data_IF_501108423194
#
_entry.id   IF_501108423194
#
_cell.length_a   1.000
_cell.length_b   1.000
_cell.length_c   1.000
_cell.angle_alpha   90.00
_cell.angle_beta   90.00
_cell.angle_gamma   90.00
#
_symmetry.space_group_name_H-M   'P 1'
#
loop_
_entity.id
_entity.type
_entity.pdbx_description
1 polymer ?
#
# COMPACT_ATOMS: atom_id res chain seq x y z
N UNK A 1 0.10 66.21 -23.22
CA UNK A 1 0.80 66.90 -21.92
C UNK A 1 -0.12 66.41 -20.75
N UNK A 2 0.58 65.47 -20.28
CA UNK A 2 0.61 64.65 -19.19
C UNK A 2 -0.42 63.50 -18.64
N UNK A 3 -0.08 62.27 -18.90
CA UNK A 3 0.30 61.31 -17.86
C UNK A 3 -0.20 61.24 -16.17
N UNK A 4 -1.17 60.43 -16.24
CA UNK A 4 -1.17 59.81 -14.43
C UNK A 4 -2.52 59.15 -14.38
N UNK A 5 -2.48 57.73 -14.13
CA UNK A 5 -1.40 56.30 -13.94
C UNK A 5 -2.60 55.43 -13.73
N UNK A 6 -2.04 54.05 -13.73
CA UNK A 6 -2.11 52.68 -13.78
C UNK A 6 -3.38 51.97 -12.88
N UNK A 7 -3.83 50.98 -13.28
CA UNK A 7 -4.26 49.83 -12.17
C UNK A 7 -5.31 50.38 -11.33
N UNK A 8 -5.99 48.97 -11.63
CA UNK A 8 -7.08 48.48 -10.81
C UNK A 8 -7.77 47.14 -11.36
N UNK A 9 -7.07 46.61 -12.36
CA UNK A 9 -7.35 45.00 -12.84
C UNK A 9 -6.58 44.18 -12.45
N UNK A 10 -7.17 43.59 -11.18
CA UNK A 10 -6.24 42.93 -10.06
C UNK A 10 -7.02 42.09 -8.77
N UNK A 11 -8.06 41.56 -9.43
CA UNK A 11 -8.93 41.09 -7.88
C UNK A 11 -9.80 39.57 -8.68
N UNK A 12 -9.57 39.03 -9.98
CA UNK A 12 -10.30 37.87 -10.30
C UNK A 12 -9.10 37.06 -11.32
N UNK A 13 -8.43 36.43 -10.38
CA UNK A 13 -7.57 35.67 -10.65
C UNK A 13 -6.74 34.88 -9.67
N UNK A 14 -7.17 34.99 -8.90
CA UNK A 14 -7.06 33.93 -7.02
C UNK A 14 -7.47 32.19 -7.33
N UNK A 15 -8.70 32.28 -8.20
CA UNK A 15 -9.83 30.72 -8.34
C UNK A 15 -8.83 29.95 -9.25
N UNK A 16 -7.76 30.24 -9.66
CA UNK A 16 -7.04 29.06 -10.89
C UNK A 16 -5.47 28.98 -10.61
N UNK A 17 -5.77 27.86 -10.26
CA UNK A 17 -4.54 27.39 -9.89
C UNK A 17 -4.82 26.02 -8.87
N UNK A 18 -6.39 25.09 -9.37
CA UNK A 18 -6.26 23.60 -8.77
C UNK A 18 -6.60 22.57 -9.56
N UNK A 19 -6.27 22.92 -10.72
CA UNK A 19 -5.75 21.76 -11.49
C UNK A 19 -4.56 20.82 -11.31
N UNK A 20 -3.17 21.37 -11.01
CA UNK A 20 -2.03 20.49 -10.75
C UNK A 20 -2.02 20.01 -9.41
N UNK A 21 -2.30 19.78 -8.54
CA UNK A 21 -2.34 20.23 -7.08
C UNK A 21 -3.32 18.39 -7.19
N UNK A 22 -4.34 18.61 -7.62
CA UNK A 22 -4.74 16.85 -7.38
C UNK A 22 -4.18 16.44 -8.06
N UNK A 23 -3.59 16.13 -9.57
CA UNK A 23 -3.18 15.17 -10.70
C UNK A 23 -1.40 14.66 -9.35
N UNK A 24 -0.83 15.55 -8.64
CA UNK A 24 0.29 15.53 -8.42
C UNK A 24 0.17 14.31 -7.02
N UNK A 25 -0.75 15.23 -6.78
CA UNK A 25 -1.25 14.10 -5.48
C UNK A 25 -1.50 12.91 -5.36
N UNK A 26 -2.46 12.89 -6.85
CA UNK A 26 -2.67 11.13 -7.01
C UNK A 26 -1.36 10.41 -7.71
N UNK A 27 -0.83 10.89 -8.19
CA UNK A 27 0.72 10.25 -8.83
C UNK A 27 1.95 9.63 -7.83
N UNK A 28 1.35 10.70 -7.18
CA UNK A 28 2.22 10.60 -5.45
C UNK A 28 1.83 9.23 -4.59
N UNK A 29 0.50 9.05 -4.46
CA UNK A 29 -0.36 8.66 -3.93
C UNK A 29 -0.10 6.87 -4.48
N UNK A 30 -0.17 6.66 -6.11
CA UNK A 30 0.04 5.65 -6.75
C UNK A 30 1.34 4.88 -6.88
N UNK A 31 2.27 5.70 -6.87
CA UNK A 31 3.79 5.27 -6.66
C UNK A 31 4.05 4.86 -4.99
N UNK A 32 3.55 5.47 -4.06
CA UNK A 32 3.62 5.35 -2.28
C UNK A 32 2.37 3.97 -2.25
N UNK A 33 1.58 3.56 -2.81
CA UNK A 33 0.83 2.34 -2.73
C UNK A 33 1.32 1.24 -3.57
N UNK A 34 1.83 1.43 -4.40
CA UNK A 34 3.39 0.33 -5.18
C UNK A 34 4.29 -0.44 -4.56
N UNK A 35 4.95 0.97 -4.03
CA UNK A 35 6.18 0.77 -2.74
C UNK A 35 5.64 0.00 -1.57
N UNK A 36 4.83 0.84 -1.16
CA UNK A 36 3.91 0.69 0.17
C UNK A 36 3.62 -1.22 0.57
N UNK A 37 3.06 -0.80 -0.52
CA UNK A 37 2.66 -2.80 -0.77
C UNK A 37 3.57 -3.85 -0.60
N UNK A 38 4.66 -3.37 -1.62
CA UNK A 38 5.62 -4.63 -1.51
C UNK A 38 6.23 -4.42 -0.44
N UNK A 39 6.63 -3.28 0.41
CA UNK A 39 7.41 -3.49 1.46
C UNK A 39 6.85 -4.04 2.71
N UNK A 40 5.33 -3.74 2.77
CA UNK A 40 4.16 -4.17 3.90
C UNK A 40 4.47 -5.62 3.67
N UNK A 41 4.30 -6.33 2.43
CA UNK A 41 4.53 -7.60 2.75
C UNK A 41 6.11 -8.43 2.59
N UNK A 42 6.90 -7.44 2.21
CA UNK A 42 8.45 -7.54 2.96
C UNK A 42 8.70 -7.85 4.16
N UNK A 43 8.34 -6.82 4.76
CA UNK A 43 8.39 -6.73 6.31
C UNK A 43 7.76 -8.45 6.98
N UNK A 44 6.67 -8.27 6.51
CA UNK A 44 5.83 -9.60 7.13
C UNK A 44 6.64 -11.13 6.76
N UNK A 45 7.11 -11.52 5.25
CA UNK A 45 8.03 -12.32 4.84
C UNK A 45 9.41 -12.23 5.62
N UNK A 46 9.95 -11.31 6.07
CA UNK A 46 10.88 -11.13 7.00
C UNK A 46 11.08 -11.59 8.30
N UNK A 47 9.67 -11.17 9.04
CA UNK A 47 9.44 -12.23 10.18
C UNK A 47 9.03 -13.51 10.46
N UNK A 48 8.67 -13.74 9.35
CA UNK A 48 8.40 -15.45 9.19
C UNK A 48 9.53 -16.23 9.00
N UNK A 49 10.50 -15.43 8.28
CA UNK A 49 12.25 -16.08 7.82
C UNK A 49 12.60 -15.85 9.51
N UNK A 50 12.80 -15.02 10.40
CA UNK A 50 13.30 -15.19 11.62
C UNK A 50 12.90 -16.12 12.31
N UNK A 51 11.41 -16.50 12.48
CA UNK A 51 10.70 -17.00 13.16
C UNK A 51 11.33 -18.41 12.50
N UNK A 52 11.40 -18.78 11.81
CA UNK A 52 12.17 -20.29 10.96
C UNK A 52 13.56 -20.17 11.45
N UNK A 53 14.29 -19.29 11.56
CA UNK A 53 15.33 -19.33 12.18
C UNK A 53 15.84 -19.42 13.46
N UNK A 54 15.10 -18.90 13.79
CA UNK A 54 14.97 -19.35 15.44
C UNK A 54 14.15 -20.70 15.50
N UNK A 55 13.99 -21.14 15.11
CA UNK A 55 13.11 -22.41 15.20
C UNK A 55 11.66 -21.95 15.52
N UNK A 56 11.09 -20.89 16.01
CA UNK A 56 9.49 -20.57 16.71
C UNK A 56 8.82 -20.75 15.82
N UNK A 57 7.87 -21.85 16.14
CA UNK A 57 6.64 -22.03 15.43
C UNK A 57 7.08 -22.62 14.00
N UNK A 58 7.68 -23.20 13.77
CA UNK A 58 8.63 -23.48 12.11
C UNK A 58 6.89 -23.74 11.23
N UNK A 59 6.04 -25.05 11.75
CA UNK A 59 5.50 -25.27 10.75
C UNK A 59 4.02 -23.97 10.24
N UNK A 60 3.53 -23.44 11.28
CA UNK A 60 3.34 -21.81 11.29
C UNK A 60 3.84 -20.90 10.37
N UNK A 61 4.87 -20.72 10.77
CA UNK A 61 6.01 -19.33 10.15
C UNK A 61 6.22 -20.24 8.28
N UNK A 62 6.44 -21.59 8.27
CA UNK A 62 6.43 -21.74 7.06
C UNK A 62 4.83 -21.70 5.89
N UNK A 63 4.31 -22.19 6.52
CA UNK A 63 2.87 -22.17 5.64
C UNK A 63 2.57 -20.34 5.77
N UNK A 64 3.02 -19.53 6.84
CA UNK A 64 2.68 -18.35 6.56
C UNK A 64 3.83 -17.60 5.68
N UNK A 65 4.86 -18.02 5.59
CA UNK A 65 5.60 -17.27 4.44
C UNK A 65 5.10 -18.03 3.02
N UNK A 66 4.92 -19.04 2.82
CA UNK A 66 4.19 -19.46 1.49
C UNK A 66 2.75 -18.52 0.81
N UNK A 67 2.20 -18.40 1.77
CA UNK A 67 0.86 -17.60 1.54
C UNK A 67 1.44 -15.77 1.51
N UNK A 68 2.24 -15.26 2.18
CA UNK A 68 2.77 -14.23 1.75
C UNK A 68 3.84 -13.70 0.61
N UNK A 69 4.39 -14.84 -0.21
CA UNK A 69 5.29 -14.89 -0.97
C UNK A 69 4.14 -15.39 -2.31
N UNK A 70 2.60 -15.60 -2.04
CA UNK A 70 2.02 -15.91 -3.16
C UNK A 70 1.40 -14.11 -3.23
N UNK A 71 1.30 -13.71 -2.15
CA UNK A 71 0.80 -12.09 -2.04
C UNK A 71 1.94 -11.16 -2.10
N UNK A 72 2.93 -11.24 -2.43
CA UNK A 72 4.35 -10.68 -3.14
C UNK A 72 3.93 -10.31 -4.57
N UNK A 73 3.91 -12.72 -5.02
CA UNK A 73 3.27 -12.30 -6.23
C UNK A 73 2.31 -11.24 -7.61
N UNK A 74 1.55 -11.70 -6.55
CA UNK A 74 0.30 -10.91 -7.29
C UNK A 74 0.39 -9.83 -7.27
N UNK A 75 0.97 -9.05 -5.99
CA UNK A 75 1.31 -7.41 -6.14
C UNK A 75 2.13 -6.93 -7.28
N UNK A 76 3.09 -7.48 -7.18
CA UNK A 76 4.59 -7.83 -8.17
C UNK A 76 3.95 -7.44 -9.40
N UNK A 77 2.88 -8.52 -9.88
CA UNK A 77 1.84 -8.60 -10.98
C UNK A 77 1.31 -7.46 -11.42
N UNK A 78 0.28 -7.06 -10.12
CA UNK A 78 -0.53 -6.04 -10.37
C UNK A 78 -0.02 -4.67 -10.75
N UNK A 79 1.47 -4.35 -10.34
CA UNK A 79 1.82 -3.16 -10.52
C UNK A 79 3.28 -3.12 -11.59
N UNK A 80 2.86 -4.14 -12.26
CA UNK A 80 3.56 -4.15 -13.74
C UNK A 80 5.01 -4.74 -13.64
N UNK A 81 6.14 -5.24 -12.33
CA UNK A 81 7.09 -5.36 -12.08
C UNK A 81 7.11 -6.98 -12.94
N UNK A 82 6.34 -8.25 -12.89
CA UNK A 82 6.26 -9.03 -13.07
C UNK A 82 4.84 -9.25 -14.21
N UNK A 83 4.98 -10.00 -15.41
CA UNK A 83 4.42 -10.48 -16.12
C UNK A 83 3.83 -11.67 -15.95
N UNK A 84 2.71 -12.23 -15.32
CA UNK A 84 2.21 -13.64 -15.11
C UNK A 84 0.36 -13.62 -15.32
N UNK A 85 0.52 -14.13 -16.75
CA UNK A 85 -0.82 -13.89 -17.56
C UNK A 85 -1.66 -14.52 -16.75
N UNK A 86 -1.59 -15.73 -15.86
CA UNK A 86 -2.64 -16.29 -14.89
C UNK A 86 -3.04 -15.65 -13.88
N UNK A 87 -2.56 -14.31 -13.31
CA UNK A 87 -3.76 -13.76 -12.21
C UNK A 87 -4.12 -12.46 -13.10
N UNK A 88 -4.74 -12.72 -14.26
CA UNK A 88 -5.11 -11.12 -15.01
C UNK A 88 -6.47 -11.32 -14.81
N UNK A 89 -7.36 -12.72 -15.04
CA UNK A 89 -8.60 -12.76 -14.94
C UNK A 89 -9.14 -12.89 -13.73
N UNK A 90 -8.66 -13.25 -12.28
CA UNK A 90 -8.95 -13.30 -11.26
C UNK A 90 -8.23 -12.09 -10.08
N UNK A 91 -7.55 -11.05 -10.93
CA UNK A 91 -6.88 -9.84 -9.88
C UNK A 91 -6.75 -9.09 -8.96
N UNK A 92 -8.12 -8.81 -9.36
CA UNK A 92 -9.38 -7.73 -8.15
C UNK A 92 -9.74 -8.69 -7.20
N UNK A 93 -9.86 -10.11 -7.63
CA UNK A 93 -11.09 -10.99 -6.07
C UNK A 93 -9.68 -11.33 -5.48
N UNK A 94 -8.67 -11.53 -5.93
CA UNK A 94 -7.08 -12.16 -5.04
C UNK A 94 -6.40 -10.67 -4.28
N UNK A 95 -6.68 -9.32 -4.92
CA UNK A 95 -6.61 -8.39 -4.09
C UNK A 95 -7.86 -8.17 -3.35
N UNK A 96 -8.92 -8.56 -3.08
CA UNK A 96 -9.58 -8.04 -2.11
C UNK A 96 -9.04 -9.23 -0.83
N UNK A 97 -9.11 -10.51 -1.36
CA UNK A 97 -8.89 -11.56 -0.49
C UNK A 97 -7.46 -11.26 0.27
N UNK A 98 -6.38 -10.42 0.06
CA UNK A 98 -5.07 -9.92 0.58
C UNK A 98 -5.49 -9.01 1.24
N UNK A 99 -6.34 -8.43 0.80
CA UNK A 99 -6.96 -6.89 2.08
C UNK A 99 -7.87 -7.46 2.77
N UNK A 100 -8.68 -8.33 2.90
CA UNK A 100 -8.93 -8.91 3.92
C UNK A 100 -8.44 -9.24 4.92
N UNK A 101 -6.86 -10.50 4.44
CA UNK A 101 -6.02 -11.33 5.27
C UNK A 101 -5.37 -9.97 5.96
N UNK A 102 -5.16 -9.41 5.41
CA UNK A 102 -4.21 -8.28 6.23
C UNK A 102 -5.00 -7.19 7.49
N UNK A 103 -5.96 -6.89 6.71
CA UNK A 103 -7.62 -6.14 7.94
C UNK A 103 -7.65 -7.81 8.92
N UNK A 104 -8.05 -9.16 8.37
CA UNK A 104 -7.53 -9.88 10.01
C UNK A 104 -6.21 -10.13 10.69
N UNK A 105 -5.46 -10.22 10.05
CA UNK A 105 -3.70 -9.15 10.77
C UNK A 105 -3.60 -8.25 11.74
N UNK A 106 -4.43 -7.78 10.96
CA UNK A 106 -3.99 -5.88 12.09
C UNK A 106 -5.02 -6.36 12.90
N UNK A 107 -6.24 -7.17 13.38
CA UNK A 107 -7.36 -7.34 14.58
C UNK A 107 -6.20 -8.33 15.35
N UNK A 108 -5.85 -9.48 14.83
CA UNK A 108 -5.30 -10.54 15.55
C UNK A 108 -3.75 -9.92 16.34
N UNK A 109 -3.12 -8.61 15.33
CA UNK A 109 -2.03 -8.90 15.86
C UNK A 109 -2.10 -7.28 17.60
N UNK A 110 -3.53 -6.62 17.01
CA UNK A 110 -3.98 -6.18 18.25
C UNK A 110 -4.44 -6.42 19.43
N UNK A 111 -4.71 -7.47 19.61
CA UNK A 111 -4.91 -8.80 20.81
C UNK A 111 -4.31 -9.26 20.79
N UNK A 112 -3.25 -9.31 20.54
CA UNK A 112 -1.89 -10.04 21.09
C UNK A 112 -1.29 -9.26 22.36
N UNK A 113 -0.40 -10.37 22.91
CA UNK A 113 0.04 -9.33 24.52
C UNK A 113 1.29 -9.08 24.23
N UNK A 114 2.23 -9.57 22.70
CA UNK A 114 3.43 -9.15 22.29
C UNK A 114 3.19 -7.94 22.05
N UNK A 115 4.37 -7.22 22.61
CA UNK A 115 4.16 -5.63 22.11
C UNK A 115 4.78 -5.59 20.85
N UNK A 116 5.74 -6.09 20.23
CA UNK A 116 6.31 -5.84 18.61
C UNK A 116 5.10 -6.23 17.53
N UNK A 117 3.91 -7.17 18.01
CA UNK A 117 2.69 -6.83 17.56
C UNK A 117 1.41 -5.75 17.38
N UNK A 118 1.47 -5.36 18.46
CA UNK A 118 0.70 -4.18 18.57
C UNK A 118 0.91 -3.22 17.93
N UNK A 119 2.30 -2.46 18.44
CA UNK A 119 2.51 -1.63 18.11
C UNK A 119 3.15 -1.57 16.31
N UNK A 120 3.51 -2.65 15.91
CA UNK A 120 4.67 -2.50 14.78
C UNK A 120 3.82 -3.66 13.66
N UNK A 121 3.42 -4.45 13.75
CA UNK A 121 3.01 -5.36 12.70
C UNK A 121 1.40 -5.16 12.87
N UNK A 122 0.51 -4.60 13.01
CA UNK A 122 -0.72 -3.69 13.45
C UNK A 122 -0.79 -2.68 12.33
N UNK A 123 -0.55 -1.79 12.59
CA UNK A 123 0.05 -0.41 11.91
C UNK A 123 0.67 -1.32 10.47
N UNK A 124 1.57 -1.87 10.42
CA UNK A 124 2.18 -2.46 9.28
C UNK A 124 0.98 -3.27 8.88
N UNK A 125 0.84 -4.04 9.19
CA UNK A 125 -0.86 -4.78 8.05
C UNK A 125 -1.80 -3.88 8.18
N UNK A 126 -2.27 -3.01 8.81
CA UNK A 126 -3.39 -1.87 8.77
C UNK A 126 -3.11 -1.04 7.52
N UNK A 127 -1.28 -0.50 6.89
CA UNK A 127 -1.15 0.07 6.00
C UNK A 127 -0.92 -0.95 4.70
N UNK A 128 -0.18 -1.80 4.95
CA UNK A 128 -0.46 -2.73 3.48
C UNK A 128 -2.22 -3.07 2.79
N UNK A 129 -3.15 -3.26 3.94
CA UNK A 129 -4.25 -3.20 3.77
C UNK A 129 -4.85 -2.05 2.78
N UNK A 130 -4.13 -0.90 3.09
CA UNK A 130 -5.02 0.52 2.80
C UNK A 130 -4.36 0.56 1.29
N UNK A 131 -2.80 0.54 0.83
CA UNK A 131 -1.97 0.34 -0.40
C UNK A 131 -2.38 -0.55 -1.11
N UNK A 132 -2.96 -1.94 -0.91
CA UNK A 132 -3.41 -2.50 -1.77
C UNK A 132 -4.75 -2.19 -2.44
N UNK A 133 -5.49 -2.04 -1.33
CA UNK A 133 -6.63 -1.34 -1.96
C UNK A 133 -6.96 -0.26 -3.11
N UNK A 134 -5.55 0.90 -2.34
CA UNK A 134 -5.78 2.05 -3.48
C UNK A 134 -4.90 1.39 -4.75
N UNK A 135 -3.96 0.65 -4.72
CA UNK A 135 -3.78 -0.49 -5.93
C UNK A 135 -4.85 -0.98 -6.75
N UNK A 136 -6.20 -1.71 -5.96
CA UNK A 136 -7.16 -1.93 -6.89
C UNK A 136 -7.61 -0.88 -7.34
N UNK A 137 -7.76 0.36 -6.69
CA UNK A 137 -8.63 1.40 -7.20
C UNK A 137 -7.82 2.23 -8.38
N UNK A 138 -6.75 1.77 -8.51
CA UNK A 138 -6.03 2.77 -9.57
C UNK A 138 -5.83 1.54 -10.80
N UNK A 139 -6.38 2.11 -12.16
CA UNK A 139 -6.58 0.88 -13.26
C UNK A 139 -4.88 0.95 -13.58
#
# INVERSE_FOLDING_TARGET
MNQYFKMKNKKKRLLWSISNCCFKKVIDLDIIAKYGSIIAISIILLSQILNISESNNIRMSFFSMFINIFFLLVVLNKVEILKLTIFEEQMNSILKFIIFVFVLNFFAYLISEVPIHNYFFAPVSFLGAYFIFVLLKTK
#
